data_IF_326613700726
#
_entry.id   IF_326613700726
#
_cell.length_a   1.000
_cell.length_b   1.000
_cell.length_c   1.000
_cell.angle_alpha   90.00
_cell.angle_beta   90.00
_cell.angle_gamma   90.00
#
_symmetry.space_group_name_H-M   'P 1'
#
loop_
_entity.id
_entity.type
_entity.pdbx_description
1 polymer ?
#
# COMPACT_ATOMS: atom_id res chain seq x y z
N UNK A 1 36.71 22.89 -14.33
CA UNK A 1 36.77 22.48 -12.57
C UNK A 1 35.86 24.15 -11.93
N UNK A 2 34.30 23.87 -12.14
CA UNK A 2 33.59 25.15 -11.91
C UNK A 2 33.24 25.15 -10.70
N UNK A 3 32.92 25.78 -9.84
CA UNK A 3 32.62 25.25 -8.40
C UNK A 3 31.05 25.48 -8.29
N UNK A 4 30.59 24.79 -7.36
CA UNK A 4 28.83 24.95 -7.62
C UNK A 4 28.86 26.57 -6.42
N UNK A 5 27.72 27.45 -6.65
CA UNK A 5 27.53 29.07 -6.14
C UNK A 5 26.51 28.64 -5.02
N UNK A 6 26.97 28.28 -3.78
CA UNK A 6 26.41 28.39 -2.40
C UNK A 6 25.48 29.65 -2.44
N UNK A 7 24.02 29.60 -3.07
CA UNK A 7 22.91 31.15 -2.72
C UNK A 7 22.65 30.95 -2.12
N UNK A 8 23.26 30.55 -0.73
CA UNK A 8 22.54 30.95 0.53
C UNK A 8 23.15 31.31 2.17
N UNK A 9 23.80 32.12 1.98
CA UNK A 9 24.52 32.79 3.06
C UNK A 9 23.55 32.82 4.43
N UNK A 10 23.50 32.27 5.26
CA UNK A 10 22.24 32.35 6.39
C UNK A 10 22.61 34.16 7.66
N UNK A 11 21.15 34.45 6.99
CA UNK A 11 20.85 35.87 7.75
C UNK A 11 21.18 35.03 9.19
N UNK A 12 22.01 35.46 10.11
CA UNK A 12 22.42 35.35 11.30
C UNK A 12 20.95 35.41 12.17
N UNK A 13 20.52 34.40 12.45
CA UNK A 13 19.37 34.14 13.37
C UNK A 13 19.96 34.39 14.73
N UNK A 14 19.40 34.99 15.69
CA UNK A 14 19.72 34.92 17.19
C UNK A 14 19.93 33.75 17.77
N UNK A 15 20.25 32.90 18.64
CA UNK A 15 19.60 32.11 18.96
C UNK A 15 18.61 31.33 19.64
N UNK A 16 17.63 31.52 18.70
CA UNK A 16 16.46 30.67 19.65
C UNK A 16 16.62 29.55 20.38
N UNK A 17 16.36 29.54 21.37
CA UNK A 17 16.71 28.75 22.47
C UNK A 17 16.14 26.99 22.40
N UNK A 18 17.69 26.72 22.05
CA UNK A 18 17.50 25.22 21.70
C UNK A 18 16.32 24.58 22.79
N UNK A 19 14.74 24.48 22.47
CA UNK A 19 13.75 23.70 23.27
C UNK A 19 14.11 22.37 23.63
N UNK A 20 13.49 22.21 25.44
CA UNK A 20 14.58 21.20 25.98
C UNK A 20 14.22 19.81 24.99
N UNK A 21 15.20 19.67 24.89
CA UNK A 21 15.25 17.86 23.93
C UNK A 21 14.80 16.96 24.67
N UNK A 22 14.46 17.25 25.86
CA UNK A 22 14.15 16.03 27.18
C UNK A 22 12.52 16.73 27.56
N UNK A 23 12.24 17.34 26.92
CA UNK A 23 10.54 17.62 27.69
C UNK A 23 8.68 16.93 27.00
N UNK A 24 8.14 16.85 27.89
CA UNK A 24 7.33 15.06 28.05
C UNK A 24 6.55 15.16 26.56
N UNK A 25 6.58 16.11 25.49
CA UNK A 25 5.90 16.20 24.33
C UNK A 25 7.02 15.86 23.31
N UNK A 26 8.41 15.79 23.50
CA UNK A 26 9.23 15.10 22.65
C UNK A 26 9.56 13.88 23.36
N UNK A 27 9.06 13.32 24.30
CA UNK A 27 9.47 11.56 25.06
C UNK A 27 8.14 11.15 24.59
N UNK A 28 7.04 12.07 24.16
CA UNK A 28 5.82 11.19 23.66
C UNK A 28 5.92 11.17 22.04
N UNK A 29 6.58 11.95 21.36
CA UNK A 29 6.78 11.98 20.26
C UNK A 29 7.77 10.95 19.80
N UNK A 30 8.77 10.62 20.30
CA UNK A 30 9.72 9.36 20.31
C UNK A 30 9.14 7.96 20.44
N UNK A 31 8.10 7.88 21.32
CA UNK A 31 7.07 6.91 22.27
C UNK A 31 6.31 6.42 21.23
N UNK A 32 5.93 7.45 19.90
CA UNK A 32 4.88 7.52 18.66
C UNK A 32 5.75 6.78 18.13
N UNK A 33 7.05 7.42 17.60
CA UNK A 33 7.82 6.66 16.36
C UNK A 33 7.62 5.14 16.74
N UNK A 34 8.09 4.51 17.88
CA UNK A 34 8.49 3.37 18.52
C UNK A 34 7.15 2.52 17.92
N UNK A 35 6.18 2.86 18.25
CA UNK A 35 4.99 2.38 18.40
C UNK A 35 4.64 2.11 16.64
N UNK A 36 4.55 2.92 15.98
CA UNK A 36 4.67 3.59 14.57
C UNK A 36 5.31 2.17 13.64
N UNK A 37 6.71 1.93 14.04
CA UNK A 37 8.10 1.41 13.43
C UNK A 37 7.09 0.22 13.88
N UNK A 38 7.08 -0.19 15.26
CA UNK A 38 6.60 -1.87 15.09
C UNK A 38 4.80 -2.05 14.63
N UNK A 39 4.22 -0.93 14.42
CA UNK A 39 2.82 -1.74 13.87
C UNK A 39 3.06 -1.69 12.23
N UNK A 40 4.28 -0.43 11.94
CA UNK A 40 4.28 -1.04 10.02
C UNK A 40 4.95 -2.19 9.71
N UNK A 41 6.04 -2.38 10.93
CA UNK A 41 6.52 -3.71 10.76
C UNK A 41 5.84 -4.87 10.73
N UNK A 42 4.69 -5.14 12.02
CA UNK A 42 3.87 -6.01 12.08
C UNK A 42 3.17 -6.26 10.94
N UNK A 43 2.32 -5.29 10.24
CA UNK A 43 1.52 -5.29 9.07
C UNK A 43 2.06 -6.13 7.84
N UNK A 44 1.08 -6.91 7.12
CA UNK A 44 1.08 -7.91 6.00
C UNK A 44 0.54 -6.34 4.66
N UNK A 45 -0.04 -5.50 4.71
CA UNK A 45 -0.79 -4.26 4.09
C UNK A 45 -0.46 -3.06 4.52
N UNK A 46 -0.58 -1.93 3.36
CA UNK A 46 -0.06 -0.46 3.58
C UNK A 46 -1.36 -0.32 4.87
N UNK A 47 -0.82 0.40 6.08
CA UNK A 47 -1.54 0.58 7.28
C UNK A 47 -2.26 2.53 7.21
N UNK A 48 -3.32 2.62 7.21
CA UNK A 48 -3.75 4.14 7.18
C UNK A 48 -3.33 4.88 8.34
N UNK A 49 -3.14 6.45 8.29
CA UNK A 49 -2.83 6.95 9.62
C UNK A 49 -3.68 6.82 10.60
N UNK A 50 -5.04 6.36 10.20
CA UNK A 50 -6.10 6.46 11.07
C UNK A 50 -5.44 5.00 12.32
N UNK A 51 -5.25 4.10 11.38
CA UNK A 51 -4.76 2.70 12.54
C UNK A 51 -3.39 3.16 13.37
N UNK A 52 -2.54 3.83 13.29
CA UNK A 52 -1.51 4.05 13.71
C UNK A 52 -2.03 5.12 14.57
N UNK A 53 -2.63 6.25 14.45
CA UNK A 53 -3.55 7.42 15.43
C UNK A 53 -4.01 6.69 16.58
N UNK A 54 -4.96 5.47 16.41
CA UNK A 54 -5.62 4.54 17.11
C UNK A 54 -4.62 4.27 18.02
N UNK A 55 -3.19 4.26 18.19
CA UNK A 55 -2.50 3.68 18.88
C UNK A 55 -1.11 4.33 19.65
N UNK A 56 -1.34 5.64 19.34
CA UNK A 56 -0.37 6.30 19.40
C UNK A 56 -0.87 7.92 20.85
N UNK A 57 -0.33 8.39 21.62
CA UNK A 57 -1.05 9.21 22.11
C UNK A 57 -1.34 10.11 21.49
N UNK A 58 -3.24 10.77 22.12
CA UNK A 58 -3.89 11.51 21.30
C UNK A 58 -3.06 12.87 21.10
N UNK A 59 -3.42 13.95 19.93
CA UNK A 59 -2.86 14.88 19.54
C UNK A 59 -1.93 15.29 19.20
N UNK A 60 -0.72 13.98 18.93
CA UNK A 60 0.07 13.89 17.44
C UNK A 60 -0.25 13.72 16.38
N UNK A 61 0.65 14.58 15.80
CA UNK A 61 0.77 14.56 14.04
C UNK A 61 1.18 13.05 13.83
N UNK A 62 0.26 12.34 12.99
CA UNK A 62 0.96 11.01 12.80
C UNK A 62 1.53 10.82 11.18
N UNK A 63 1.18 12.20 10.68
CA UNK A 63 1.91 12.24 9.42
C UNK A 63 3.45 12.82 9.78
N UNK A 64 3.82 13.78 10.77
CA UNK A 64 4.85 14.41 10.90
C UNK A 64 5.96 12.82 12.10
N UNK A 65 5.37 11.99 12.32
CA UNK A 65 5.63 11.09 13.08
C UNK A 65 6.02 10.06 12.00
N UNK A 66 5.33 9.74 10.91
CA UNK A 66 5.62 8.70 10.01
C UNK A 66 6.86 9.04 9.37
N UNK A 67 6.86 10.68 8.82
CA UNK A 67 7.34 11.58 7.99
C UNK A 67 9.37 11.85 8.76
N UNK A 68 9.45 11.46 10.30
CA UNK A 68 10.38 11.27 10.93
C UNK A 68 11.28 10.02 10.68
N UNK A 69 10.10 8.99 11.23
CA UNK A 69 10.70 7.84 10.58
C UNK A 69 11.31 7.26 9.43
N UNK A 70 10.33 7.89 8.40
CA UNK A 70 10.43 7.60 6.58
C UNK A 70 12.21 8.39 6.82
N UNK A 71 12.37 9.33 7.58
CA UNK A 71 14.09 10.41 7.55
C UNK A 71 15.09 9.68 8.31
N UNK A 72 14.50 8.29 9.29
CA UNK A 72 15.73 7.43 9.75
C UNK A 72 16.33 6.27 8.95
N UNK A 73 14.84 5.95 8.20
CA UNK A 73 15.04 4.40 7.37
C UNK A 73 15.42 4.93 6.33
N UNK A 74 15.59 6.49 5.84
CA UNK A 74 15.98 6.46 4.06
C UNK A 74 17.40 6.00 3.93
N UNK A 75 18.56 5.92 5.05
CA UNK A 75 19.42 5.62 4.61
C UNK A 75 19.76 3.93 4.46
N UNK A 76 18.89 2.81 4.85
CA UNK A 76 18.80 1.84 5.35
C UNK A 76 17.94 0.74 4.55
N UNK A 77 18.15 -0.91 4.10
CA UNK A 77 18.02 -1.61 3.06
C UNK A 77 16.70 -1.83 3.71
N UNK A 78 15.65 -1.39 4.12
CA UNK A 78 14.81 -1.16 4.25
C UNK A 78 14.02 0.49 4.18
N UNK A 79 12.86 0.68 3.69
CA UNK A 79 12.74 2.37 3.77
C UNK A 79 10.86 2.24 4.02
N UNK A 80 10.42 3.10 4.82
CA UNK A 80 9.25 4.00 4.91
C UNK A 80 8.76 4.70 3.51
N UNK A 81 7.64 3.83 3.14
CA UNK A 81 7.01 4.51 1.61
C UNK A 81 5.69 4.97 2.10
N UNK A 82 5.03 5.66 1.28
CA UNK A 82 3.65 5.92 1.34
C UNK A 82 3.37 5.53 -0.27
N UNK A 83 2.04 4.67 0.15
CA UNK A 83 1.53 4.56 -1.35
C UNK A 83 -0.04 4.43 -0.69
N UNK A 84 -0.99 4.89 -1.81
CA UNK A 84 -2.23 4.67 -1.56
C UNK A 84 -2.67 5.58 -0.03
N UNK A 85 -1.59 6.76 -0.05
CA UNK A 85 -1.62 7.58 1.37
C UNK A 85 -1.71 6.45 2.46
N UNK A 86 -1.80 5.53 2.73
CA UNK A 86 -1.11 4.42 3.40
C UNK A 86 0.56 4.25 3.66
N UNK A 87 0.68 3.63 4.34
CA UNK A 87 2.28 3.91 5.08
C UNK A 87 2.84 2.45 4.82
N UNK A 88 3.84 2.07 4.68
CA UNK A 88 4.22 0.79 4.19
C UNK A 88 5.97 0.46 4.33
N UNK A 89 6.44 -0.55 4.91
CA UNK A 89 8.00 -0.82 4.87
C UNK A 89 8.01 -1.80 2.98
N UNK A 90 9.19 -1.49 2.38
CA UNK A 90 9.59 -2.08 1.56
C UNK A 90 11.27 -2.04 1.49
N UNK A 91 11.79 -3.23 1.32
CA UNK A 91 12.82 -3.30 0.40
C UNK A 91 13.33 -1.93 -0.20
N UNK A 92 14.77 -1.73 -0.20
CA UNK A 92 15.41 -0.62 -0.58
C UNK A 92 15.65 -0.76 -1.84
N UNK A 93 15.49 -0.20 -2.80
CA UNK A 93 15.50 -0.52 -4.07
C UNK A 93 16.66 -0.32 -5.02
N UNK A 94 17.52 0.24 -4.53
CA UNK A 94 19.16 -0.07 -4.81
C UNK A 94 19.53 -1.90 -4.57
N UNK A 95 18.64 -2.18 -3.63
CA UNK A 95 18.91 -3.58 -2.93
C UNK A 95 18.28 -4.87 -3.78
N UNK A 96 17.34 -4.16 -4.64
CA UNK A 96 16.26 -5.07 -5.41
C UNK A 96 16.88 -6.66 -6.35
N UNK A 97 17.94 -6.28 -6.74
CA UNK A 97 19.30 -7.13 -7.17
C UNK A 97 19.90 -8.65 -6.60
N UNK A 98 19.10 -8.44 -4.92
CA UNK A 98 19.79 -9.22 -4.30
C UNK A 98 18.31 -10.31 -4.09
N UNK A 99 17.20 -9.47 -4.35
CA UNK A 99 16.07 -9.88 -4.07
C UNK A 99 15.20 -10.89 -4.89
N UNK A 100 15.92 -10.98 -6.20
CA UNK A 100 14.64 -11.28 -7.31
C UNK A 100 15.15 -12.59 -7.52
N UNK A 101 15.64 -13.71 -6.87
CA UNK A 101 15.79 -14.82 -6.87
C UNK A 101 14.67 -15.94 -6.65
N UNK A 102 13.57 -16.64 -7.28
CA UNK A 102 13.02 -17.14 -7.44
C UNK A 102 11.43 -16.52 -6.66
N UNK A 103 10.74 -15.36 -7.46
CA UNK A 103 8.92 -15.64 -7.98
C UNK A 103 8.96 -16.14 -9.62
N UNK A 104 8.29 -16.28 -9.93
CA UNK A 104 7.27 -16.91 -11.30
C UNK A 104 6.93 -16.01 -11.10
N UNK A 105 7.51 -15.05 -12.28
CA UNK A 105 7.20 -14.07 -12.68
C UNK A 105 5.72 -13.89 -13.30
N UNK A 106 4.86 -13.03 -12.96
CA UNK A 106 3.54 -13.07 -13.52
C UNK A 106 3.83 -13.05 -14.95
N UNK A 107 2.76 -13.36 -15.82
CA UNK A 107 2.59 -13.32 -17.58
C UNK A 107 2.64 -11.85 -17.83
N UNK A 108 3.47 -11.44 -17.63
CA UNK A 108 4.38 -9.94 -17.89
C UNK A 108 2.98 -9.24 -19.38
N UNK A 109 2.28 -8.16 -18.78
CA UNK A 109 2.11 -7.68 -19.79
C UNK A 109 2.21 -7.51 -21.06
N UNK A 110 1.48 -7.99 -22.39
CA UNK A 110 2.14 -7.13 -23.20
C UNK A 110 2.62 -6.28 -23.66
N UNK A 111 3.35 -5.23 -24.86
CA UNK A 111 3.83 -4.25 -25.28
C UNK A 111 2.95 -3.14 -25.35
N UNK A 112 2.03 -3.95 -26.08
CA UNK A 112 0.36 -3.00 -26.56
C UNK A 112 -0.86 -2.68 -25.49
N UNK A 113 -0.63 -4.10 -24.49
CA UNK A 113 -1.62 -3.94 -22.96
C UNK A 113 -1.18 -2.95 -22.20
N UNK A 114 0.73 -2.93 -22.02
CA UNK A 114 1.15 -1.34 -21.36
C UNK A 114 0.82 -0.53 -22.21
N UNK A 115 0.82 -0.22 -23.58
CA UNK A 115 0.93 0.89 -24.20
C UNK A 115 -0.73 1.81 -23.75
N UNK A 116 -1.47 0.55 -23.78
CA UNK A 116 -2.70 0.88 -23.60
C UNK A 116 -3.36 1.34 -21.93
N UNK A 117 -2.78 0.55 -20.93
CA UNK A 117 -2.80 0.83 -19.74
C UNK A 117 -2.44 2.21 -19.26
N UNK A 118 -0.92 2.69 -19.88
CA UNK A 118 -0.64 3.94 -19.92
C UNK A 118 -1.32 4.92 -20.54
N UNK A 119 -2.07 4.77 -21.55
CA UNK A 119 -3.03 6.16 -22.11
C UNK A 119 -4.08 6.21 -21.44
N UNK A 120 -4.74 5.09 -20.53
CA UNK A 120 -5.58 5.29 -19.39
C UNK A 120 -5.23 5.91 -18.11
N UNK A 121 -4.14 5.37 -17.57
CA UNK A 121 -3.60 6.04 -16.71
C UNK A 121 -3.22 7.69 -17.34
N UNK A 122 -2.49 8.36 -17.86
CA UNK A 122 -2.66 9.65 -18.33
C UNK A 122 -3.60 10.73 -18.88
N UNK A 123 -5.02 9.54 -19.37
CA UNK A 123 -5.85 10.49 -20.03
C UNK A 123 -7.60 10.09 -19.16
N UNK A 124 -7.47 9.10 -18.23
CA UNK A 124 -8.71 9.09 -17.18
C UNK A 124 -9.48 10.42 -16.82
N UNK A 125 -10.64 10.59 -17.60
CA UNK A 125 -11.54 9.29 -17.72
C UNK A 125 -11.72 9.19 -19.15
N UNK A 126 -11.26 8.27 -19.97
CA UNK A 126 -11.31 7.96 -21.08
C UNK A 126 -12.19 6.76 -21.76
N UNK A 127 -12.59 6.77 -23.02
CA UNK A 127 -12.78 5.91 -23.81
C UNK A 127 -11.91 4.94 -24.72
N UNK A 128 -12.78 4.13 -25.17
CA UNK A 128 -12.40 2.84 -26.22
C UNK A 128 -11.75 4.03 -26.93
N UNK A 129 -12.44 4.53 -27.99
CA UNK A 129 -12.61 5.11 -28.95
C UNK A 129 -11.01 6.36 -28.92
N UNK A 130 -10.96 7.01 -27.83
CA UNK A 130 -10.30 7.98 -27.59
C UNK A 130 -8.91 7.42 -27.43
N UNK A 131 -9.16 5.97 -26.94
CA UNK A 131 -7.61 5.18 -26.76
C UNK A 131 -7.16 4.98 -27.95
N UNK A 132 -8.03 3.97 -28.75
CA UNK A 132 -7.41 3.80 -29.91
C UNK A 132 -6.86 4.94 -30.87
N UNK A 133 -6.95 6.37 -31.12
CA UNK A 133 -7.31 7.77 -31.41
C UNK A 133 -6.07 8.33 -31.12
N UNK A 134 -5.25 8.32 -29.68
CA UNK A 134 -4.33 8.30 -29.33
C UNK A 134 -3.22 7.57 -29.86
N UNK A 135 -3.71 5.92 -29.90
CA UNK A 135 -2.51 5.09 -30.12
C UNK A 135 -2.16 5.21 -31.79
N UNK A 136 -3.69 6.02 -32.54
CA UNK A 136 -3.59 5.63 -33.72
C UNK A 136 -3.85 4.21 -34.73
N UNK A 137 -4.06 2.97 -33.91
CA UNK A 137 -4.46 2.04 -33.84
C UNK A 137 -5.48 1.41 -33.42
N UNK A 138 -6.27 0.36 -34.11
CA UNK A 138 -7.52 -0.09 -33.25
C UNK A 138 -6.63 -1.01 -31.90
N UNK A 139 -7.26 -1.33 -30.75
CA UNK A 139 -7.11 -2.06 -29.33
C UNK A 139 -7.30 -3.48 -30.23
N UNK A 140 -6.57 -4.09 -30.07
CA UNK A 140 -6.49 -5.86 -29.87
C UNK A 140 -7.71 -6.32 -29.49
N UNK A 141 -8.78 -7.42 -29.67
CA UNK A 141 -9.77 -8.30 -29.05
C UNK A 141 -9.03 -8.77 -27.86
N UNK A 142 -9.94 -8.41 -26.54
CA UNK A 142 -9.40 -8.95 -25.48
C UNK A 142 -8.50 -8.17 -24.81
N UNK A 143 -8.24 -7.36 -25.12
CA UNK A 143 -6.92 -6.48 -23.87
C UNK A 143 -7.32 -5.12 -22.75
N UNK A 144 -8.81 -4.83 -23.56
CA UNK A 144 -9.24 -4.13 -21.91
C UNK A 144 -9.82 -5.22 -21.33
N UNK A 145 -10.43 -6.35 -22.04
CA UNK A 145 -10.78 -7.31 -21.18
C UNK A 145 -9.61 -7.71 -19.92
N UNK A 146 -8.54 -8.05 -20.84
CA UNK A 146 -7.49 -8.48 -19.93
C UNK A 146 -6.78 -7.46 -18.76
N UNK A 147 -6.92 -6.03 -18.94
CA UNK A 147 -6.55 -4.97 -17.80
C UNK A 147 -7.61 -5.47 -16.67
N UNK A 148 -9.05 -5.45 -17.20
CA UNK A 148 -10.22 -5.30 -16.38
C UNK A 148 -10.07 -6.81 -15.40
N UNK A 149 -9.36 -7.87 -16.06
CA UNK A 149 -9.10 -8.69 -14.99
C UNK A 149 -7.88 -9.18 -14.23
N UNK A 150 -6.89 -7.99 -14.18
CA UNK A 150 -5.66 -7.84 -13.64
C UNK A 150 -6.54 -6.94 -12.69
N UNK A 151 -7.16 -6.49 -12.46
CA UNK A 151 -7.18 -5.59 -11.41
C UNK A 151 -7.10 -4.09 -11.46
N UNK A 152 -6.36 -3.52 -12.81
CA UNK A 152 -5.70 -2.29 -12.29
C UNK A 152 -6.19 -1.09 -13.33
N UNK A 153 -7.51 -1.82 -14.20
CA UNK A 153 -8.52 -1.05 -15.03
C UNK A 153 -9.76 -1.38 -14.60
N UNK A 154 -10.53 -0.13 -14.28
CA UNK A 154 -12.18 -0.16 -14.01
C UNK A 154 -12.66 0.61 -14.88
N UNK A 155 -13.72 0.26 -15.14
CA UNK A 155 -15.37 0.49 -15.26
C UNK A 155 -15.60 2.27 -14.72
N UNK A 156 -15.31 2.87 -15.27
CA UNK A 156 -16.34 4.26 -14.40
C UNK A 156 -17.03 4.87 -14.51
N UNK A 157 -17.69 5.20 -15.79
CA UNK A 157 -19.20 6.00 -16.22
C UNK A 157 -19.38 5.60 -17.61
N UNK A 158 -20.76 6.55 -17.99
CA UNK A 158 -20.62 6.45 -19.35
C UNK A 158 -20.25 8.15 -19.94
N UNK A 159 -19.90 8.34 -20.68
CA UNK A 159 -19.86 9.96 -21.55
C UNK A 159 -21.47 10.19 -21.86
N UNK A 160 -21.71 11.32 -21.02
CA UNK A 160 -23.11 12.04 -21.51
C UNK A 160 -22.55 12.79 -22.70
N UNK A 161 -22.19 13.57 -23.29
CA UNK A 161 -22.06 14.46 -24.44
C UNK A 161 -21.37 14.06 -25.81
N UNK A 162 -20.93 11.99 -25.83
CA UNK A 162 -20.90 11.77 -26.67
C UNK A 162 -22.11 10.57 -27.72
N UNK A 163 -21.90 10.42 -28.86
CA UNK A 163 -22.90 10.06 -29.03
C UNK A 163 -22.52 8.12 -28.94
N UNK A 164 -23.90 7.38 -28.68
CA UNK A 164 -23.27 6.15 -28.27
C UNK A 164 -23.60 5.87 -26.41
N UNK A 165 -22.86 7.26 -26.11
CA UNK A 165 -22.48 7.24 -24.77
C UNK A 165 -21.79 6.00 -24.00
N UNK A 166 -20.81 6.23 -24.87
CA UNK A 166 -19.82 5.56 -24.58
C UNK A 166 -19.16 4.75 -23.50
N UNK A 167 -18.64 4.04 -22.96
CA UNK A 167 -18.24 3.74 -21.15
C UNK A 167 -16.84 4.45 -21.21
N UNK A 168 -16.19 5.11 -19.93
CA UNK A 168 -15.26 5.69 -19.67
C UNK A 168 -14.26 4.42 -19.17
N UNK A 169 -13.48 4.61 -18.75
CA UNK A 169 -12.14 3.47 -17.99
C UNK A 169 -11.51 4.22 -17.44
N UNK A 170 -10.75 3.68 -16.35
CA UNK A 170 -10.59 4.36 -15.22
C UNK A 170 -9.16 3.87 -14.48
N UNK A 171 -8.31 4.12 -13.36
CA UNK A 171 -7.43 3.00 -13.18
C UNK A 171 -8.00 3.12 -11.89
N UNK A 172 -7.24 2.07 -11.03
CA UNK A 172 -8.02 1.27 -9.58
C UNK A 172 -6.90 1.42 -8.27
N UNK A 173 -6.76 1.62 -7.49
CA UNK A 173 -6.62 1.52 -6.18
C UNK A 173 -4.75 0.36 -6.19
N UNK A 174 -5.51 -0.64 -6.94
CA UNK A 174 -4.06 -1.69 -6.96
C UNK A 174 -3.34 -1.44 -7.56
N UNK A 175 -4.13 -0.70 -9.09
CA UNK A 175 -2.88 0.10 -10.05
C UNK A 175 -1.56 0.99 -9.24
N UNK A 176 -2.26 1.85 -8.00
CA UNK A 176 -1.56 2.85 -7.38
C UNK A 176 -0.46 1.95 -6.55
N UNK A 177 -1.11 0.81 -6.24
CA UNK A 177 -0.39 -0.11 -5.08
C UNK A 177 0.82 -0.83 -5.93
N UNK A 178 0.62 -1.20 -6.97
CA UNK A 178 1.33 -1.98 -7.70
C UNK A 178 2.61 -0.91 -8.39
N UNK A 179 2.52 0.00 -8.47
CA UNK A 179 3.59 1.00 -9.52
C UNK A 179 3.78 2.00 -8.04
N UNK A 180 3.62 2.04 -6.58
CA UNK A 180 3.93 2.79 -5.99
C UNK A 180 3.10 3.94 -5.56
N UNK A 181 2.23 4.17 -5.85
CA UNK A 181 1.64 5.53 -6.09
C UNK A 181 1.17 6.46 -5.10
N UNK A 182 1.24 7.71 -4.56
CA UNK A 182 -0.06 7.52 -3.55
C UNK A 182 -1.15 8.19 -4.18
N UNK A 183 -1.30 9.12 -5.22
CA UNK A 183 -2.24 9.35 -6.26
C UNK A 183 -1.66 9.28 -7.72
N UNK A 184 -2.79 9.14 -8.79
CA UNK A 184 -2.59 8.99 -10.07
C UNK A 184 -1.81 10.38 -10.44
N UNK A 185 -2.07 11.55 -9.22
CA UNK A 185 -0.88 12.75 -10.31
C UNK A 185 0.49 12.56 -10.04
N UNK A 186 1.09 11.38 -8.98
CA UNK A 186 2.39 11.22 -8.83
C UNK A 186 3.11 10.83 -10.42
N UNK A 187 2.28 10.40 -11.12
CA UNK A 187 2.51 9.74 -12.70
C UNK A 187 3.90 10.80 -13.01
N UNK A 188 4.74 10.37 -13.43
CA UNK A 188 5.65 10.84 -14.29
C UNK A 188 5.49 12.54 -15.30
N UNK A 189 5.27 13.51 -14.95
CA UNK A 189 5.33 14.46 -16.18
C UNK A 189 6.07 13.87 -17.35
N UNK A 190 5.24 14.63 -18.48
CA UNK A 190 6.68 14.52 -19.38
C UNK A 190 7.68 15.27 -19.59
N UNK A 191 8.14 16.30 -18.59
CA UNK A 191 9.59 16.91 -18.75
C UNK A 191 10.18 15.86 -17.87
N UNK A 192 9.38 15.52 -16.76
CA UNK A 192 10.15 14.15 -15.94
C UNK A 192 10.56 13.49 -16.39
N UNK A 193 9.78 12.52 -17.41
CA UNK A 193 10.17 11.69 -18.21
C UNK A 193 11.25 12.20 -19.41
N UNK A 194 11.00 13.03 -20.04
CA UNK A 194 12.07 13.51 -20.86
C UNK A 194 13.77 14.10 -20.06
N UNK A 195 13.59 14.08 -18.94
CA UNK A 195 14.95 14.28 -18.14
C UNK A 195 15.28 13.16 -17.38
N UNK A 196 14.83 11.95 -17.24
CA UNK A 196 15.02 10.80 -17.06
C UNK A 196 15.61 9.76 -18.07
N UNK A 197 16.11 10.51 -19.07
CA UNK A 197 16.38 9.65 -20.72
C UNK A 197 15.82 9.04 -20.95
N UNK A 198 14.02 8.95 -20.52
CA UNK A 198 13.31 8.09 -21.32
C UNK A 198 12.81 8.04 -22.31
N UNK A 199 12.63 9.07 -22.51
CA UNK A 199 11.81 9.56 -23.79
C UNK A 199 12.76 10.13 -24.98
N UNK A 200 13.34 9.53 -25.71
CA UNK A 200 13.86 9.60 -27.10
C UNK A 200 13.28 10.78 -28.40
N UNK A 201 12.48 11.89 -28.39
CA UNK A 201 13.09 12.99 -28.85
C UNK A 201 12.15 13.03 -29.72
N UNK A 202 10.94 11.87 -30.51
CA UNK A 202 10.30 11.86 -31.73
C UNK A 202 8.49 11.57 -31.02
N UNK A 203 8.15 12.83 -29.89
CA UNK A 203 7.32 13.29 -29.90
C UNK A 203 6.39 14.08 -31.01
N UNK A 204 5.82 13.73 -31.63
CA UNK A 204 4.84 14.68 -32.43
C UNK A 204 4.65 16.33 -31.76
N UNK A 205 4.87 16.82 -32.92
CA UNK A 205 4.66 18.66 -32.05
C UNK A 205 3.02 18.63 -31.86
N UNK A 206 2.91 19.13 -30.68
CA UNK A 206 1.62 19.07 -30.04
C UNK A 206 1.14 18.06 -29.09
N UNK A 207 2.19 16.96 -28.91
CA UNK A 207 2.04 15.73 -28.16
C UNK A 207 2.30 16.37 -26.71
N UNK A 208 0.99 16.52 -26.22
CA UNK A 208 0.93 17.44 -24.61
C UNK A 208 0.82 15.37 -23.64
N UNK A 209 1.18 15.13 -22.82
CA UNK A 209 0.56 14.14 -21.71
C UNK A 209 -0.55 15.11 -21.05
N UNK A 210 -1.52 14.58 -20.74
CA UNK A 210 -2.63 15.59 -19.86
C UNK A 210 -1.91 14.95 -18.21
N UNK A 211 -1.93 16.13 -17.24
CA UNK A 211 -2.16 15.59 -15.92
C UNK A 211 -3.03 14.70 -15.85
N UNK A 212 -2.92 13.49 -15.35
CA UNK A 212 -3.81 12.53 -14.28
C UNK A 212 -4.49 13.27 -13.57
N UNK A 213 -5.98 12.88 -13.25
CA UNK A 213 -6.98 13.15 -12.79
C UNK A 213 -7.27 11.79 -11.45
N UNK A 214 -6.91 12.35 -10.48
CA UNK A 214 -7.03 11.17 -8.96
C UNK A 214 -8.76 11.15 -8.36
N UNK A 215 -9.54 12.05 -9.25
CA UNK A 215 -11.04 12.07 -8.52
C UNK A 215 -11.21 10.56 -8.95
N UNK A 216 -12.09 9.83 -7.58
CA UNK A 216 -12.62 8.55 -7.76
C UNK A 216 -13.83 8.92 -8.25
N UNK A 217 -14.68 10.03 -8.23
CA UNK A 217 -15.79 10.33 -8.62
C UNK A 217 -16.08 10.46 -9.58
N UNK A 218 -17.21 10.53 -10.51
CA UNK A 218 -18.22 10.52 -11.81
C UNK A 218 -17.92 12.10 -12.14
N UNK A 219 -17.25 12.73 -12.95
CA UNK A 219 -17.31 13.68 -13.57
C UNK A 219 -18.71 14.21 -14.05
N UNK A 220 -18.59 15.41 -14.50
CA UNK A 220 -20.02 16.33 -14.58
C UNK A 220 -20.28 15.68 -16.06
N UNK A 221 -19.61 15.27 -16.56
CA UNK A 221 -19.68 14.50 -18.24
C UNK A 221 -19.71 13.19 -17.96
N UNK A 222 -20.13 12.52 -16.66
CA UNK A 222 -19.90 11.06 -16.59
C UNK A 222 -21.29 10.62 -16.01
N UNK A 223 -21.86 9.27 -16.46
CA UNK A 223 -23.33 8.93 -15.92
C UNK A 223 -22.77 7.57 -15.54
N UNK A 224 -23.64 7.39 -14.12
CA UNK A 224 -22.81 6.00 -13.67
C UNK A 224 -23.28 4.92 -14.61
N UNK A 225 -22.99 3.74 -14.62
CA UNK A 225 -23.04 2.49 -15.26
C UNK A 225 -24.50 2.12 -14.22
N UNK A 226 -25.32 1.53 -14.81
CA UNK A 226 -26.60 0.82 -14.71
C UNK A 226 -25.85 -0.71 -14.19
N UNK A 227 -26.84 -1.29 -13.08
CA UNK A 227 -26.11 -2.71 -12.45
C UNK A 227 -25.72 -3.46 -13.64
N UNK A 228 -26.60 -3.34 -14.55
CA UNK A 228 -26.18 -4.80 -15.41
C UNK A 228 -24.57 -5.11 -16.10
N UNK A 229 -24.13 -3.85 -15.73
CA UNK A 229 -22.68 -3.66 -16.64
C UNK A 229 -22.04 -3.64 -15.08
N UNK A 230 -22.06 -3.67 -14.03
CA UNK A 230 -21.43 -3.88 -12.65
C UNK A 230 -21.15 -5.69 -12.61
N UNK A 231 -22.76 -5.86 -12.67
CA UNK A 231 -22.51 -7.48 -12.16
C UNK A 231 -21.92 -7.94 -13.07
N UNK A 232 -21.38 -8.00 -14.30
CA UNK A 232 -20.63 -8.77 -14.99
C UNK A 232 -19.06 -8.98 -14.66
N UNK A 233 -18.47 -7.96 -13.91
CA UNK A 233 -17.42 -7.91 -13.08
C UNK A 233 -17.14 -7.45 -11.55
N UNK A 234 -18.19 -7.61 -11.14
CA UNK A 234 -18.28 -7.45 -9.68
C UNK A 234 -17.51 -8.42 -9.23
N UNK A 235 -16.81 -8.26 -8.34
CA UNK A 235 -15.86 -9.85 -7.43
C UNK A 235 -17.52 -10.38 -6.68
N UNK A 236 -17.65 -11.29 -6.40
CA UNK A 236 -18.95 -12.04 -6.00
C UNK A 236 -18.73 -11.73 -4.54
N UNK A 237 -19.85 -10.80 -4.04
CA UNK A 237 -19.70 -10.04 -2.70
C UNK A 237 -19.61 -11.32 -1.75
N UNK A 238 -18.43 -12.10 -0.92
CA UNK A 238 -18.50 -12.28 0.16
C UNK A 238 -19.94 -12.51 0.75
N UNK A 239 -20.77 -13.37 0.76
CA UNK A 239 -22.29 -13.52 0.77
C UNK A 239 -21.90 -13.73 2.30
N UNK A 240 -22.16 -12.86 3.50
CA UNK A 240 -22.41 -12.02 4.48
C UNK A 240 -22.92 -13.64 5.70
N UNK A 241 -21.62 -13.39 6.62
CA UNK A 241 -22.28 -14.31 7.57
C UNK A 241 -23.52 -14.46 8.17
N UNK A 242 -24.00 -15.05 8.50
CA UNK A 242 -25.15 -15.13 8.59
C UNK A 242 -25.48 -15.50 9.83
N UNK A 243 -26.29 -14.79 11.04
CA UNK A 243 -26.23 -14.69 12.41
C UNK A 243 -26.83 -16.12 12.70
N UNK A 244 -25.46 -17.14 13.32
CA UNK A 244 -25.88 -18.46 13.91
C UNK A 244 -27.32 -18.64 14.53
N UNK A 245 -28.01 -19.67 14.08
CA UNK A 245 -29.04 -19.72 14.53
C UNK A 245 -29.61 -19.76 16.18
N UNK A 246 -30.37 -19.48 17.00
CA UNK A 246 -30.24 -19.80 18.50
C UNK A 246 -30.54 -21.65 18.54
N UNK A 247 -29.63 -21.13 19.48
CA UNK A 247 -29.63 -22.70 20.31
C UNK A 247 -30.43 -22.33 21.95
N UNK A 248 -31.70 -22.57 22.19
CA UNK A 248 -32.21 -22.49 23.55
C UNK A 248 -31.70 -23.64 24.32
N UNK A 249 -31.14 -22.87 25.65
CA UNK A 249 -30.94 -23.30 26.52
C UNK A 249 -31.86 -23.76 27.49
N UNK A 250 -32.06 -24.79 27.94
CA UNK A 250 -33.06 -24.90 29.25
C UNK A 250 -32.49 -24.64 30.72
N UNK A 251 -33.49 -24.13 30.81
CA UNK A 251 -33.18 -23.81 32.70
C UNK A 251 -32.84 -24.82 33.78
N UNK A 252 -32.09 -24.96 34.34
CA UNK A 252 -32.54 -26.17 35.49
C UNK A 252 -31.11 -26.02 36.79
N UNK A 253 -31.54 -25.15 37.67
CA UNK A 253 -30.63 -25.36 38.76
C UNK A 253 -30.42 -26.31 39.55
N UNK A 254 -28.95 -26.58 40.19
CA UNK A 254 -28.89 -27.54 40.91
C UNK A 254 -27.81 -26.80 42.02
N UNK A 255 -27.91 -27.25 43.73
CA UNK A 255 -27.42 -26.71 44.38
C UNK A 255 -26.10 -26.90 45.16
N UNK A 256 -25.80 -26.56 46.01
CA UNK A 256 -24.37 -26.46 46.88
C UNK A 256 -24.55 -27.55 47.37
N UNK A 257 -23.55 -28.64 47.75
CA UNK A 257 -22.70 -29.30 49.23
C UNK A 257 -22.00 -30.04 49.11
N UNK A 258 -20.81 -29.99 49.07
CA UNK A 258 -20.19 -30.52 50.90
C UNK A 258 -19.00 -31.77 50.17
N UNK A 259 -17.60 -31.35 50.72
CA UNK A 259 -16.53 -32.18 50.71
C UNK A 259 -16.95 -33.58 51.56
N UNK A 260 -16.19 -34.60 51.27
CA UNK A 260 -15.00 -35.12 52.54
C UNK A 260 -13.52 -35.39 52.20
N UNK A 261 -12.49 -35.37 53.28
CA UNK A 261 -11.61 -36.06 53.27
C UNK A 261 -11.59 -37.43 53.05
N UNK A 262 -10.62 -38.01 53.29
CA UNK A 262 -9.25 -39.15 54.35
C UNK A 262 -8.66 -39.92 52.80
N UNK A 263 -7.18 -39.59 53.84
CA UNK A 263 -5.66 -40.19 54.32
C UNK A 263 -5.07 -41.17 53.51
N UNK A 264 -4.13 -41.07 52.89
CA UNK A 264 -2.82 -42.44 53.33
C UNK A 264 -2.73 -43.36 52.88
N UNK A 265 -2.25 -44.03 51.64
CA UNK A 265 -0.68 -44.56 51.65
C UNK A 265 0.53 -44.44 51.13
N UNK A 266 1.12 -44.88 52.40
CA UNK A 266 3.16 -44.51 52.26
C UNK A 266 3.53 -45.30 50.98
N UNK A 267 4.85 -45.41 50.51
CA UNK A 267 6.16 -45.51 51.13
C UNK A 267 6.82 -45.59 49.61
N UNK A 268 8.19 -44.54 49.79
CA UNK A 268 9.62 -44.55 50.07
C UNK A 268 10.30 -44.53 48.75
N UNK A 269 11.73 -43.78 49.30
CA UNK A 269 12.61 -43.09 47.93
C UNK A 269 14.05 -44.11 46.91
N UNK A 270 14.28 -43.14 46.35
CA UNK A 270 15.85 -42.74 46.44
C UNK A 270 17.16 -44.15 46.09
N UNK A 271 17.53 -44.38 44.82
CA UNK A 271 18.89 -44.38 44.70
C UNK A 271 19.53 -43.21 43.40
N UNK A 272 20.46 -43.23 43.80
CA UNK A 272 21.39 -42.36 42.87
C UNK A 272 22.18 -43.60 42.28
N UNK A 273 22.12 -43.25 41.08
CA UNK A 273 23.95 -43.46 39.94
C UNK A 273 24.18 -42.66 39.17
N UNK A 274 25.56 -41.94 39.94
CA UNK A 274 26.53 -41.37 39.21
C UNK A 274 27.04 -42.36 38.27
N UNK A 275 27.54 -41.61 37.00
CA UNK A 275 28.52 -42.17 36.18
C UNK A 275 29.26 -41.36 35.54
N UNK A 276 30.30 -40.85 35.15
CA UNK A 276 31.96 -39.93 35.18
C UNK A 276 31.51 -40.04 33.59
N UNK A 277 32.43 -38.62 33.15
CA UNK A 277 32.86 -38.60 32.15
C UNK A 277 34.02 -39.22 31.26
N UNK A 278 34.71 -39.63 30.04
CA UNK A 278 35.64 -38.38 30.05
C UNK A 278 35.55 -37.77 28.48
N UNK A 279 36.68 -36.94 28.10
CA UNK A 279 37.56 -36.39 27.59
C UNK A 279 37.83 -36.33 26.68
N UNK A 280 37.59 -35.65 24.95
CA UNK A 280 38.10 -35.04 23.94
C UNK A 280 38.99 -35.77 23.12
N UNK A 281 39.43 -35.91 22.25
CA UNK A 281 39.59 -34.00 21.83
C UNK A 281 39.06 -33.37 20.37
N UNK A 282 39.85 -32.12 20.57
CA UNK A 282 39.25 -30.98 19.31
C UNK A 282 40.17 -31.53 17.86
N UNK A 283 39.36 -31.41 16.59
CA UNK A 283 40.13 -31.39 15.55
C UNK A 283 39.54 -30.55 14.93
#
# INVERSE_FOLDING_TARGET
MVEPINLFDPGAAEPVGVPDEHGPEAEAFREAIRIAEALLFAASEPLAEEVIASRIQDGLNVEAVCRALQKEYAPRGVNLIRIMRKWTFRTAVDLAYLLSRDVEEPKKLSRAALETLAIIAYHQPVTRAEIEDVRGVAISKGTLDHLLETGWVRLRGRRKNAVGRPITYGTTEEFLAHFGLEQIGDLPGLEELKGAGLLDGRLPPGFGVPAPRDDSALTEDEEPLEGALFDEFAEPEAEGEQPAAEVSVPTGDAPAAELPQDESIRSEPAKDHIDEEPDHPQD
#
